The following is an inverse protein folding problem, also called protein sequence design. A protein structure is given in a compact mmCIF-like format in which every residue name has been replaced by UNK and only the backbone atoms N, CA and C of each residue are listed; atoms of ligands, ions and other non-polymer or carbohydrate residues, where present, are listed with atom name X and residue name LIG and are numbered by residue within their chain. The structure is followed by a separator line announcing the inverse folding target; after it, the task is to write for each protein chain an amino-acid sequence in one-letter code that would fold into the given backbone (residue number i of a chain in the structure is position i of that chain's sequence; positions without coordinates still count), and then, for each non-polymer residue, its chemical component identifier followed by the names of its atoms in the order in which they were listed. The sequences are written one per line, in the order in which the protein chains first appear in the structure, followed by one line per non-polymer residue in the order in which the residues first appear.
data_IF_698919383128
#
_entry.id   IF_698919383128
#
_cell.length_a   1.000
_cell.length_b   1.000
_cell.length_c   1.000
_cell.angle_alpha   90.00
_cell.angle_beta   90.00
_cell.angle_gamma   90.00
#
_symmetry.space_group_name_H-M   'P 1'
#
loop_
_entity.id
_entity.type
_entity.pdbx_description
1 polymer ?
#
# COMPACT_ATOMS: atom_id res chain seq x y z
N UNK A 1 19.68 20.83 8.67
CA UNK A 1 18.42 19.68 8.37
C UNK A 1 18.11 19.31 7.36
N UNK A 2 18.58 18.38 6.64
CA UNK A 2 17.81 17.82 4.95
C UNK A 2 16.28 18.26 5.44
N UNK A 3 15.76 18.57 4.20
CA UNK A 3 14.50 18.81 4.58
C UNK A 3 14.11 17.19 4.28
N UNK A 4 13.84 16.36 4.83
CA UNK A 4 12.76 14.67 4.82
C UNK A 4 11.82 14.97 2.95
N UNK A 5 12.27 14.17 2.00
CA UNK A 5 11.44 14.63 1.04
C UNK A 5 10.61 13.46 0.86
N UNK A 6 8.84 14.02 2.25
CA UNK A 6 8.01 13.36 1.81
C UNK A 6 7.86 12.82 0.60
N UNK A 7 7.48 11.35 0.11
CA UNK A 7 7.16 10.82 -0.94
C UNK A 7 5.76 11.53 -1.94
N UNK A 8 5.38 11.01 -2.92
CA UNK A 8 3.96 11.72 -3.22
C UNK A 8 2.70 10.66 -2.93
N UNK A 9 1.62 10.89 -2.77
CA UNK A 9 0.87 10.07 -2.47
C UNK A 9 0.24 8.81 -3.30
N UNK A 10 0.69 8.76 -4.47
CA UNK A 10 0.67 7.74 -5.67
C UNK A 10 1.52 6.64 -5.33
N UNK A 11 3.04 7.43 -4.79
CA UNK A 11 3.78 6.63 -4.08
C UNK A 11 3.84 6.19 -2.84
N UNK A 12 3.04 6.76 -2.20
CA UNK A 12 2.85 6.04 -0.46
C UNK A 12 1.76 4.91 -1.00
N UNK A 13 0.70 5.37 -1.75
CA UNK A 13 -0.22 4.32 -2.19
C UNK A 13 0.28 2.97 -2.49
N UNK A 14 1.31 3.06 -3.86
CA UNK A 14 2.41 1.97 -4.17
C UNK A 14 2.71 0.85 -3.21
N UNK A 15 3.75 1.85 -2.51
CA UNK A 15 4.56 1.18 -1.26
C UNK A 15 3.69 0.50 -0.44
N UNK A 16 2.15 0.81 0.03
CA UNK A 16 0.79 0.60 0.79
C UNK A 16 0.87 -0.82 0.43
N UNK A 17 0.15 -1.03 -1.18
CA UNK A 17 -0.48 -1.86 -1.69
C UNK A 17 0.58 -2.73 -2.21
N UNK A 18 2.11 -2.66 -2.39
CA UNK A 18 3.18 -3.69 -2.36
C UNK A 18 3.27 -4.31 -1.76
N UNK A 19 3.47 -3.41 -0.11
CA UNK A 19 3.34 -3.87 1.12
C UNK A 19 2.68 -5.45 1.51
N UNK A 20 0.85 -4.87 1.47
CA UNK A 20 -0.08 -5.54 1.67
C UNK A 20 0.07 -6.89 0.66
N UNK A 21 0.31 -6.76 -0.02
CA UNK A 21 0.81 -8.02 -1.72
C UNK A 21 1.73 -8.70 -1.20
N UNK A 22 2.83 -8.32 -0.90
CA UNK A 22 3.90 -9.17 -0.87
C UNK A 22 4.11 -10.00 0.69
N UNK A 23 3.94 -9.18 1.54
CA UNK A 23 4.22 -9.35 3.07
C UNK A 23 2.70 -9.71 3.73
N UNK A 24 1.94 -9.38 3.69
CA UNK A 24 0.55 -9.67 4.60
C UNK A 24 -0.42 -10.03 3.85
N UNK A 25 -0.28 -10.84 2.49
CA UNK A 25 -1.51 -11.34 1.95
C UNK A 25 -2.76 -12.14 2.47
N UNK A 26 -2.22 -12.63 3.68
CA UNK A 26 -3.04 -13.53 3.90
C UNK A 26 -3.12 -13.69 5.60
N UNK A 27 -2.52 -11.82 6.16
CA UNK A 27 -1.87 -11.19 7.57
C UNK A 27 -2.90 -10.06 7.84
N UNK A 28 -3.42 -10.14 8.55
CA UNK A 28 -4.14 -8.98 8.56
C UNK A 28 -3.05 -7.69 9.33
N UNK A 29 -2.54 -6.51 8.93
CA UNK A 29 -2.25 -5.60 9.72
C UNK A 29 -2.55 -4.32 10.46
N UNK A 30 -2.20 -3.72 11.36
CA UNK A 30 -2.56 -2.59 11.74
C UNK A 30 -2.01 -1.42 10.95
N UNK A 31 -2.84 -0.40 10.79
CA UNK A 31 -1.93 1.20 10.32
C UNK A 31 -1.00 1.31 11.06
N UNK A 32 -0.48 1.15 12.33
CA UNK A 32 0.72 1.17 13.00
C UNK A 32 1.58 0.74 12.47
N UNK A 33 1.08 -0.62 12.10
CA UNK A 33 2.46 -1.69 11.15
C UNK A 33 2.81 -1.04 9.85
N UNK A 34 1.48 -1.49 9.00
CA UNK A 34 2.10 -0.21 8.04
C UNK A 34 3.05 1.07 8.01
N UNK A 35 2.83 1.92 9.16
CA UNK A 35 3.61 2.98 9.33
C UNK A 35 5.50 2.72 9.52
N UNK A 36 5.13 1.38 10.39
CA UNK A 36 6.47 1.46 11.30
C UNK A 36 7.58 0.38 10.21
N UNK A 37 6.62 -0.93 9.57
CA UNK A 37 7.60 -1.41 8.58
C UNK A 37 7.86 -0.87 7.22
N UNK A 38 7.09 0.13 6.87
CA UNK A 38 7.42 0.33 5.13
C UNK A 38 8.25 1.83 5.31
N UNK A 39 9.55 1.84 5.08
CA UNK A 39 10.62 2.79 5.50
C UNK A 39 10.17 3.80 4.68
N UNK A 40 9.55 3.80 3.36
CA UNK A 40 9.32 4.71 2.18
C UNK A 40 7.87 5.72 2.93
N UNK A 41 7.42 4.90 3.84
CA UNK A 41 6.07 5.85 4.12
C UNK A 41 6.46 6.42 5.97
N UNK A 42 7.64 5.97 6.11
CA UNK A 42 7.95 6.07 7.86
C UNK A 42 7.84 7.30 8.17
N UNK A 43 7.86 8.49 7.64
CA UNK A 43 8.26 9.59 7.38
C UNK A 43 6.45 10.63 7.04
N UNK A 44 5.53 9.55 6.82
CA UNK A 44 4.61 10.37 6.48
C UNK A 44 3.77 10.91 7.40
N UNK A 45 2.84 11.58 7.34
CA UNK A 45 1.83 11.76 8.34
C UNK A 45 0.89 11.27 8.42
N UNK A 46 0.77 10.59 10.07
CA UNK A 46 -0.75 9.59 9.94
C UNK A 46 -1.71 9.57 9.30
N UNK A 47 -2.64 10.86 9.27
CA UNK A 47 -3.42 11.66 8.63
C UNK A 47 -3.61 10.99 6.93
N UNK A 48 -2.58 11.50 6.39
CA UNK A 48 -1.97 10.75 4.70
C UNK A 48 -2.63 9.11 5.02
N UNK A 49 -1.97 8.48 5.94
CA UNK A 49 -1.82 6.98 5.68
C UNK A 49 -3.14 6.56 5.97
N UNK A 50 -4.22 7.31 7.04
CA UNK A 50 -5.28 7.03 6.85
C UNK A 50 -6.58 7.20 5.59
N UNK A 51 -6.48 8.09 5.70
CA UNK A 51 -6.94 9.09 4.07
C UNK A 51 -6.57 7.87 2.73
N UNK A 52 -5.26 7.54 2.97
CA UNK A 52 -5.14 6.34 1.62
C UNK A 52 -5.63 5.38 2.11
N UNK A 53 -5.80 4.45 3.39
CA UNK A 53 -6.19 3.58 3.69
C UNK A 53 -7.82 3.55 3.41
N UNK A 54 -8.14 4.50 3.99
CA UNK A 54 -9.69 4.59 3.56
C UNK A 54 -10.36 4.41 1.80
N UNK A 55 -9.30 5.90 1.55
CA UNK A 55 -9.89 5.42 -0.12
C UNK A 55 -9.46 4.15 -0.75
N UNK A 56 -8.54 3.25 -0.38
CA UNK A 56 -8.24 1.76 -0.92
C UNK A 56 -9.37 0.98 -0.34
N UNK A 57 -9.91 1.46 0.93
CA UNK A 57 -11.12 0.35 1.54
C UNK A 57 -12.63 0.68 0.70
N UNK A 58 -12.93 2.11 0.74
CA UNK A 58 -14.07 2.43 -0.26
C UNK A 58 -14.25 1.67 -1.91
N UNK A 59 -13.01 1.65 -2.02
CA UNK A 59 -12.75 1.49 -3.51
C UNK A 59 -12.72 -0.20 -4.02
N UNK A 60 -12.53 -1.08 -2.71
CA UNK A 60 -12.62 -2.62 -2.49
C UNK A 60 -11.22 -3.27 -2.49
N UNK A 61 -10.31 -2.75 -2.32
CA UNK A 61 -9.09 -2.99 -2.65
C UNK A 61 -8.22 -3.81 -1.27
N UNK A 62 -8.68 -3.25 -0.32
CA UNK A 62 -9.07 -3.76 0.75
C UNK A 62 -9.99 -4.04 1.89
N UNK A 63 -9.79 -4.36 2.74
CA UNK A 63 -10.87 -4.89 3.96
C UNK A 63 -10.52 -4.33 5.40
N UNK A 64 -10.71 -4.25 5.91
CA UNK A 64 -10.75 -4.05 7.51
C UNK A 64 -11.26 -5.22 7.91
N UNK A 65 -11.08 -5.74 9.64
CA UNK A 65 -11.10 -6.27 10.19
C UNK A 65 -11.05 -6.22 11.67
N UNK A 66 -11.93 -6.00 12.82
CA UNK A 66 -12.06 -5.15 13.85
C UNK A 66 -11.45 -5.98 14.73
N UNK A 67 -10.35 -6.12 15.04
CA UNK A 67 -9.93 -7.59 16.60
C UNK A 67 -10.34 -7.08 17.77
N UNK A 68 -11.58 -8.12 17.69
CA UNK A 68 -12.26 -7.56 19.13
C UNK A 68 -11.12 -8.33 20.95
N UNK A 69 -10.05 -8.61 20.43
CA UNK A 69 -9.05 -8.50 21.42
C UNK A 69 -8.42 -7.09 21.64
N UNK A 70 -8.30 -6.47 20.34
CA UNK A 70 -7.46 -4.81 21.01
C UNK A 70 -8.49 -3.72 20.94
N UNK A 71 -9.35 -3.98 19.91
CA UNK A 71 -10.59 -2.72 19.24
C UNK A 71 -9.76 -2.26 17.91
N UNK A 72 -8.88 -2.89 17.73
CA UNK A 72 -7.83 -2.65 16.59
C UNK A 72 -8.44 -2.52 15.36
N UNK A 73 -8.33 -1.65 14.11
CA UNK A 73 -8.70 -1.92 12.80
C UNK A 73 -7.94 -2.16 12.04
N UNK A 74 -7.81 -3.60 11.96
CA UNK A 74 -6.59 -4.33 10.87
C UNK A 74 -7.11 -4.86 9.43
N UNK A 75 -6.33 -4.38 8.29
CA UNK A 75 -6.28 -4.47 7.19
C UNK A 75 -5.76 -5.30 6.48
N UNK A 76 -6.48 -5.95 5.44
CA UNK A 76 -5.98 -6.98 4.72
C UNK A 76 -6.09 -7.09 2.87
N UNK A 77 -5.32 -6.96 2.33
CA UNK A 77 -5.23 -6.94 0.32
C UNK A 77 -7.11 -8.22 0.20
N UNK A 78 -7.52 -7.45 -0.94
CA UNK A 78 -8.35 -7.93 -1.29
C UNK A 78 -8.07 -8.85 -2.66
N UNK A 79 -8.73 -9.39 -3.42
CA UNK A 79 -8.35 -9.82 -4.08
C UNK A 79 -8.60 -9.09 -5.61
N UNK A 80 -9.23 -8.44 -5.31
CA UNK A 80 -9.48 -7.04 -6.59
C UNK A 80 -7.96 -5.92 -6.11
N UNK A 81 -7.74 -5.66 -5.18
CA UNK A 81 -6.38 -5.00 -4.64
C UNK A 81 -5.17 -5.97 -5.27
N UNK A 82 -5.09 -7.39 -4.92
CA UNK A 82 -3.76 -8.27 -5.82
C UNK A 82 -4.18 -7.90 -7.65
N UNK A 83 -5.17 -8.18 -7.61
CA UNK A 83 -5.25 -8.22 -9.26
C UNK A 83 -4.87 -6.65 -9.72
N UNK A 84 -5.43 -5.75 -9.25
CA UNK A 84 -4.80 -4.57 -9.67
C UNK A 84 -3.33 -3.97 -9.54
N UNK A 85 -2.67 -4.19 -8.03
CA UNK A 85 -1.63 -4.34 -8.10
C UNK A 85 -0.44 -5.35 -9.07
N UNK A 86 -1.48 -6.02 -9.35
CA UNK A 86 -0.52 -7.19 -10.85
C UNK A 86 -0.46 -6.50 -11.88
N UNK A 87 -2.01 -5.53 -11.84
CA UNK A 87 -1.94 -5.11 -13.37
C UNK A 87 -0.92 -3.90 -13.46
N UNK A 88 -0.66 -3.02 -12.61
CA UNK A 88 0.02 -2.61 -12.59
C UNK A 88 1.59 -2.64 -12.34
N UNK A 89 2.12 -3.29 -11.85
CA UNK A 89 3.52 -4.01 -12.24
C UNK A 89 3.94 -4.30 -13.20
N UNK A 90 2.27 -4.89 -14.14
CA UNK A 90 3.22 -5.20 -15.29
C UNK A 90 2.71 -4.08 -16.30
N UNK A 91 1.87 -3.11 -16.35
CA UNK A 91 2.24 -2.31 -17.33
C UNK A 91 3.24 -1.24 -16.96
N UNK A 92 3.78 -1.41 -15.64
CA UNK A 92 4.98 -0.60 -15.69
C UNK A 92 6.36 -1.55 -16.19
N UNK A 93 6.75 -2.95 -15.92
CA UNK A 93 7.28 -3.40 -16.99
C UNK A 93 7.49 -3.66 -18.39
N UNK A 94 6.05 -3.53 -19.23
CA UNK A 94 5.56 -3.22 -20.23
C UNK A 94 6.55 -1.64 -20.64
N UNK A 95 6.06 -0.76 -20.06
CA UNK A 95 6.87 0.12 -20.12
C UNK A 95 8.11 0.64 -20.13
N UNK A 96 8.91 0.09 -18.95
CA UNK A 96 10.57 -0.51 -19.06
C UNK A 96 11.08 -1.45 -20.52
N UNK A 97 9.86 -2.18 -20.76
CA UNK A 97 10.62 -2.65 -22.53
C UNK A 97 10.38 -1.56 -22.94
N UNK A 98 9.95 -0.97 -23.46
CA UNK A 98 9.43 0.28 -24.49
C UNK A 98 10.57 1.06 -24.32
N UNK A 99 11.28 1.00 -23.02
CA UNK A 99 12.45 1.96 -23.38
C UNK A 99 13.69 1.34 -23.78
N UNK A 100 13.59 0.36 -23.07
CA UNK A 100 14.93 -0.39 -23.55
C UNK A 100 14.98 -1.69 -24.65
N UNK A 101 13.96 -1.35 -25.59
CA UNK A 101 13.95 -2.14 -26.90
C UNK A 101 14.25 -3.62 -26.80
N UNK A 102 13.79 -4.17 -25.69
CA UNK A 102 13.26 -6.05 -25.25
C UNK A 102 12.23 -6.03 -25.93
N UNK A 103 11.83 -6.15 -27.41
CA UNK A 103 10.87 -6.76 -27.70
C UNK A 103 10.38 -8.06 -27.13
#
# INVERSE_FOLDING_TARGET
MAKAKRFSSEYTMLSILEYLCLYSTKTPVSKYHIMTKINAIRQQRPDRISNILNGLEENGYIKSIIDDGSNTKLYLITETGFDAYLKWIKDFLFFVRTINNEE
#
